data_IF_109390898858
#
_entry.id   IF_109390898858
#
_cell.length_a   1.000
_cell.length_b   1.000
_cell.length_c   1.000
_cell.angle_alpha   90.00
_cell.angle_beta   90.00
_cell.angle_gamma   90.00
#
_symmetry.space_group_name_H-M   'P 1'
#
loop_
_entity.id
_entity.type
_entity.pdbx_description
1 polymer ?
#
# COMPACT_ATOMS: atom_id res chain seq x y z
N UNK A 1 13.25 -22.37 -1.74
CA UNK A 1 11.63 -21.86 -1.82
C UNK A 1 11.29 -20.57 -0.95
N UNK A 2 11.07 -19.28 -1.36
CA UNK A 2 10.86 -18.39 -0.55
C UNK A 2 10.42 -18.17 0.95
N UNK A 3 10.93 -18.21 1.63
CA UNK A 3 10.49 -18.45 3.13
C UNK A 3 8.70 -17.54 3.37
N UNK A 4 8.14 -16.49 2.30
CA UNK A 4 7.13 -15.97 2.46
C UNK A 4 6.02 -17.61 2.34
N UNK A 5 6.10 -18.04 1.52
CA UNK A 5 5.74 -19.14 1.18
C UNK A 5 5.32 -19.82 2.62
N UNK A 6 5.87 -20.17 3.66
CA UNK A 6 5.41 -20.82 4.57
C UNK A 6 4.99 -19.74 5.91
N UNK A 7 5.51 -18.39 6.05
CA UNK A 7 5.11 -17.59 7.05
C UNK A 7 3.32 -16.91 6.54
N UNK A 8 3.86 -16.45 4.99
CA UNK A 8 1.92 -15.92 5.42
C UNK A 8 0.56 -16.69 5.66
N UNK A 9 0.77 -18.09 4.75
CA UNK A 9 -0.25 -19.21 5.62
C UNK A 9 -0.46 -19.17 6.88
N UNK A 10 0.82 -18.81 7.98
CA UNK A 10 0.50 -19.20 9.99
C UNK A 10 0.01 -17.68 9.71
N UNK A 11 0.06 -16.23 9.47
CA UNK A 11 -0.56 -15.05 9.63
C UNK A 11 -2.04 -14.84 9.23
N UNK A 12 -1.70 -15.36 7.84
CA UNK A 12 -3.28 -14.51 7.21
C UNK A 12 -3.30 -16.51 5.74
N UNK A 13 -4.63 -17.10 5.66
CA UNK A 13 -4.24 -18.42 4.77
C UNK A 13 -5.56 -17.96 3.62
N UNK A 14 -5.40 -18.70 2.86
CA UNK A 14 -6.19 -18.61 1.83
C UNK A 14 -8.08 -18.44 2.21
N UNK A 15 -8.35 -19.39 3.49
CA UNK A 15 -9.55 -19.06 3.33
C UNK A 15 -9.98 -17.50 4.45
N UNK A 16 -8.87 -17.34 5.30
CA UNK A 16 -8.73 -16.18 6.05
C UNK A 16 -9.05 -14.60 4.99
N UNK A 17 -8.17 -14.75 3.84
CA UNK A 17 -8.58 -13.77 2.87
C UNK A 17 -9.57 -13.71 1.75
N UNK A 18 -10.38 -15.11 1.97
CA UNK A 18 -11.66 -15.17 1.56
C UNK A 18 -12.57 -14.50 2.49
N UNK A 19 -12.17 -14.72 4.01
CA UNK A 19 -12.87 -13.85 4.98
C UNK A 19 -13.11 -12.31 5.15
N UNK A 20 -11.50 -12.24 4.85
CA UNK A 20 -11.31 -11.03 5.56
C UNK A 20 -11.99 -9.95 4.16
N UNK A 21 -11.81 -10.57 2.93
CA UNK A 21 -11.96 -9.84 1.54
C UNK A 21 -13.15 -10.11 0.41
N UNK A 22 -14.31 -10.47 1.08
CA UNK A 22 -15.28 -11.31 0.87
C UNK A 22 -16.32 -10.61 -0.80
N UNK A 23 -15.77 -9.53 -0.61
CA UNK A 23 -15.99 -8.90 -1.71
C UNK A 23 -14.85 -8.53 -3.18
N UNK A 24 -14.33 -8.70 -2.74
CA UNK A 24 -13.11 -8.14 -3.74
C UNK A 24 -12.74 -8.41 -5.04
N UNK A 25 -12.58 -7.89 -5.47
CA UNK A 25 -12.60 -8.24 -7.38
C UNK A 25 -11.26 -9.50 -7.15
N UNK A 26 -11.80 -10.74 -8.43
CA UNK A 26 -11.58 -11.66 -8.28
C UNK A 26 -9.95 -11.82 -8.70
N UNK A 27 -9.27 -10.33 -9.19
CA UNK A 27 -8.12 -10.13 -9.95
C UNK A 27 -7.00 -10.27 -8.82
N UNK A 28 -7.43 -10.12 -7.24
CA UNK A 28 -6.79 -9.77 -6.26
C UNK A 28 -6.76 -11.15 -5.15
N UNK A 29 -6.38 -12.22 -5.70
CA UNK A 29 -6.68 -13.66 -5.38
C UNK A 29 -5.41 -13.30 -3.74
N UNK A 30 -5.27 -14.57 -3.07
CA UNK A 30 -4.46 -14.93 -2.15
C UNK A 30 -2.95 -15.48 -2.68
N UNK A 31 -3.02 -16.22 -3.82
CA UNK A 31 -1.75 -16.88 -4.32
C UNK A 31 -1.23 -15.94 -4.95
N UNK A 32 -1.90 -14.36 -5.69
CA UNK A 32 -1.29 -13.95 -6.32
C UNK A 32 -0.71 -12.78 -5.40
N UNK A 33 -1.16 -12.93 -4.06
CA UNK A 33 -0.31 -11.88 -2.72
C UNK A 33 1.01 -12.81 -2.48
N UNK A 34 0.62 -14.18 -2.34
CA UNK A 34 2.08 -14.60 -2.04
C UNK A 34 3.31 -14.66 -2.70
N UNK A 35 2.48 -14.49 -4.06
CA UNK A 35 3.66 -14.41 -5.27
C UNK A 35 4.49 -12.99 -5.44
N UNK A 36 3.58 -11.64 -4.78
CA UNK A 36 3.98 -10.43 -4.38
C UNK A 36 4.86 -10.72 -4.10
N UNK A 37 4.91 -11.21 -2.48
CA UNK A 37 5.21 -10.80 -1.69
C UNK A 37 6.35 -11.79 -1.26
N UNK A 38 7.03 -12.96 -2.23
CA UNK A 38 7.97 -13.58 -2.65
C UNK A 38 8.89 -13.02 -3.50
N UNK A 39 8.91 -11.85 -3.98
CA UNK A 39 9.42 -11.41 -5.17
C UNK A 39 10.22 -9.70 -4.03
N UNK A 40 9.71 -9.95 -2.82
CA UNK A 40 9.65 -8.61 -2.02
C UNK A 40 10.87 -9.20 -0.36
N UNK A 41 11.72 -10.45 -0.83
CA UNK A 41 12.28 -10.90 0.78
C UNK A 41 12.28 -10.56 2.05
N UNK A 42 12.42 -8.82 2.03
CA UNK A 42 12.28 -8.06 3.28
C UNK A 42 10.95 -7.92 3.57
N UNK A 43 9.78 -7.79 2.87
CA UNK A 43 8.59 -7.71 3.29
C UNK A 43 8.30 -8.96 4.40
N UNK A 44 7.83 -8.34 5.71
CA UNK A 44 7.86 -9.21 7.01
C UNK A 44 8.70 -10.19 7.48
N UNK A 45 9.82 -9.63 7.31
CA UNK A 45 11.27 -10.34 7.01
C UNK A 45 11.74 -10.28 8.57
N UNK A 46 11.30 -9.08 9.69
CA UNK A 46 11.27 -9.28 11.09
C UNK A 46 11.04 -10.40 11.57
N UNK A 47 11.94 -10.52 13.14
CA UNK A 47 12.01 -12.15 13.85
C UNK A 47 11.04 -11.95 15.15
N UNK A 48 10.54 -10.83 14.98
CA UNK A 48 9.49 -10.14 16.09
C UNK A 48 8.06 -10.02 15.67
N UNK A 49 7.06 -10.87 15.69
CA UNK A 49 6.01 -11.74 15.50
C UNK A 49 5.04 -10.13 15.60
N UNK A 50 5.23 -9.75 16.52
CA UNK A 50 4.12 -8.63 17.20
C UNK A 50 4.57 -7.26 15.79
N UNK A 51 5.83 -6.85 15.47
CA UNK A 51 6.12 -6.46 14.12
C UNK A 51 5.48 -6.54 12.94
N UNK A 52 5.50 -7.96 12.92
CA UNK A 52 4.98 -8.76 11.63
C UNK A 52 3.60 -8.54 11.56
N UNK A 53 3.14 -9.15 12.52
CA UNK A 53 1.39 -9.07 12.65
C UNK A 53 1.11 -7.59 12.36
N UNK A 54 1.66 -6.67 13.05
CA UNK A 54 1.67 -5.00 12.48
C UNK A 54 1.70 -4.39 10.85
N UNK A 55 2.95 -5.07 10.40
CA UNK A 55 3.26 -4.31 9.02
C UNK A 55 2.56 -5.03 8.00
N UNK A 56 1.70 -6.46 8.44
CA UNK A 56 0.75 -7.10 7.95
C UNK A 56 -0.37 -6.34 7.74
N UNK A 57 -0.55 -6.12 9.19
CA UNK A 57 -1.90 -4.67 9.01
C UNK A 57 -2.05 -3.86 8.85
N UNK A 58 -1.09 -2.88 8.85
CA UNK A 58 -0.33 -1.50 8.16
C UNK A 58 -0.93 -1.46 6.54
N UNK A 59 -0.24 -3.07 6.11
CA UNK A 59 -0.59 -3.32 4.00
C UNK A 59 -1.50 -3.30 3.98
N UNK A 60 -2.20 -4.29 4.45
CA UNK A 60 -3.46 -4.95 4.29
C UNK A 60 -4.68 -3.36 4.59
N UNK A 61 -4.59 -2.66 5.64
CA UNK A 61 -5.54 -1.47 5.70
C UNK A 61 -5.03 -0.69 4.65
N UNK A 62 -4.21 -0.31 3.92
CA UNK A 62 -3.29 1.13 3.30
C UNK A 62 -4.46 0.75 1.48
N UNK A 63 -3.74 -1.00 1.50
CA UNK A 63 -4.55 -1.11 0.46
C UNK A 63 -6.20 -1.34 0.15
N UNK A 64 -6.48 -1.64 1.25
CA UNK A 64 -8.31 -1.62 1.50
C UNK A 64 -8.99 -0.53 1.11
N UNK A 65 -7.73 0.64 1.94
CA UNK A 65 -8.88 1.79 1.84
C UNK A 65 -8.33 2.32 0.13
N UNK A 66 -7.52 2.30 -0.25
CA UNK A 66 -7.22 2.48 -1.83
C UNK A 66 -8.00 1.64 -2.60
N UNK A 67 -8.58 0.87 -2.21
CA UNK A 67 -9.38 0.22 -3.12
C UNK A 67 -10.69 -0.29 -2.52
N UNK A 68 -11.58 0.42 -1.78
CA UNK A 68 -12.78 0.37 -1.05
C UNK A 68 -13.85 0.60 -1.31
N UNK A 69 -14.85 -0.57 -1.80
CA UNK A 69 -16.01 -0.34 -2.35
C UNK A 69 -16.73 0.24 -1.27
N UNK A 70 -16.33 0.18 -0.19
CA UNK A 70 -17.73 -0.07 1.05
C UNK A 70 -18.07 1.63 1.04
N UNK A 71 -19.29 1.56 1.85
CA UNK A 71 -20.34 2.71 2.52
C UNK A 71 -20.85 2.43 3.84
N UNK A 72 -21.59 3.67 3.96
CA UNK A 72 -22.32 3.53 5.37
C UNK A 72 -23.47 2.18 4.98
N UNK A 73 -23.43 1.34 6.07
CA UNK A 73 -24.11 0.24 6.39
C UNK A 73 -24.14 -0.82 5.44
N UNK A 74 -23.17 -0.80 4.38
CA UNK A 74 -22.34 -2.24 3.64
C UNK A 74 -23.00 -3.09 4.25
N UNK A 75 -23.04 -4.45 3.69
CA UNK A 75 -23.22 -5.60 4.23
C UNK A 75 -21.85 -6.15 4.76
N UNK A 76 -21.83 -6.55 5.55
CA UNK A 76 -20.54 -6.97 6.37
C UNK A 76 -19.78 -6.34 7.00
N UNK A 77 -20.13 -4.52 6.86
CA UNK A 77 -19.58 -3.29 7.27
C UNK A 77 -18.72 -3.20 6.53
N UNK A 78 -17.95 -1.54 6.75
CA UNK A 78 -17.22 -0.78 5.54
C UNK A 78 -15.95 -1.50 5.00
N UNK A 79 -15.11 -1.95 6.09
CA UNK A 79 -14.29 -2.97 6.45
C UNK A 79 -13.96 -4.10 5.45
N UNK A 80 -15.35 -4.94 5.11
CA UNK A 80 -15.49 -6.07 4.12
C UNK A 80 -15.17 -5.53 2.47
N UNK A 81 -15.32 -4.80 2.56
CA UNK A 81 -14.84 -4.13 1.06
C UNK A 81 -14.15 -3.65 0.22
N UNK A 82 -12.71 -3.82 1.31
CA UNK A 82 -11.42 -3.73 0.51
C UNK A 82 -11.23 -4.68 -0.67
N UNK A 83 -10.13 -4.01 -1.35
CA UNK A 83 -10.07 -4.91 -2.52
C UNK A 83 -10.82 -5.21 -3.42
N UNK A 84 -11.85 -3.95 -3.23
CA UNK A 84 -12.89 -4.28 -4.33
C UNK A 84 -12.70 -3.78 -6.01
N UNK A 85 -12.01 -2.32 -6.07
CA UNK A 85 -11.56 -1.69 -7.24
C UNK A 85 -10.01 -2.01 -7.71
N UNK A 86 -10.29 -2.35 -8.82
CA UNK A 86 -8.64 -2.67 -9.46
C UNK A 86 -7.87 -1.41 -10.06
N UNK A 87 -9.14 -0.27 -11.20
CA UNK A 87 -8.41 0.86 -11.45
C UNK A 87 -9.26 2.00 -11.16
N UNK A 88 -8.54 3.26 -11.17
CA UNK A 88 -9.49 4.45 -10.96
C UNK A 88 -10.42 4.71 -12.53
N UNK A 89 -9.72 4.29 -13.48
CA UNK A 89 -10.50 4.25 -15.28
C UNK A 89 -10.61 4.96 -15.25
N UNK A 90 -10.32 7.08 -14.62
CA UNK A 90 -9.97 7.89 -15.36
C UNK A 90 -8.54 9.05 -15.63
N UNK A 91 -8.34 10.00 -16.15
CA UNK A 91 -7.31 10.67 -15.82
C UNK A 91 -5.94 10.15 -16.73
N UNK A 92 -5.62 11.18 -16.98
CA UNK A 92 -3.93 10.98 -18.14
C UNK A 92 -2.98 10.61 -17.12
N UNK A 93 -2.49 10.90 -16.21
CA UNK A 93 -1.56 11.15 -15.22
C UNK A 93 -0.35 10.97 -15.90
N UNK A 94 -0.17 11.68 -16.95
CA UNK A 94 0.91 12.37 -17.98
C UNK A 94 2.02 13.15 -17.55
N UNK A 95 3.42 12.88 -16.97
CA UNK A 95 4.06 14.40 -16.49
C UNK A 95 5.25 14.30 -17.98
N UNK A 96 5.20 14.86 -18.60
CA UNK A 96 5.92 14.93 -19.28
C UNK A 96 7.29 15.52 -19.32
N UNK A 97 7.21 16.51 -17.95
CA UNK A 97 8.81 16.72 -17.18
C UNK A 97 9.27 15.79 -16.81
N UNK A 98 9.01 14.71 -16.64
CA UNK A 98 9.92 13.44 -16.23
C UNK A 98 10.88 12.51 -17.17
N UNK A 99 12.02 13.32 -17.75
CA UNK A 99 12.42 12.45 -18.69
C UNK A 99 13.23 11.30 -18.80
N UNK A 100 12.79 10.49 -17.28
CA UNK A 100 13.59 9.31 -17.32
C UNK A 100 12.51 8.26 -17.50
N UNK A 101 11.18 8.54 -17.63
CA UNK A 101 10.28 7.73 -17.54
C UNK A 101 8.95 8.52 -18.43
N UNK A 102 9.64 8.65 -19.88
CA UNK A 102 8.75 9.61 -20.62
C UNK A 102 7.28 8.37 -20.62
N UNK A 103 6.22 9.64 -20.92
CA UNK A 103 4.38 8.98 -21.22
C UNK A 103 5.33 8.53 -22.33
N UNK A 104 4.49 6.74 -22.98
CA UNK A 104 4.08 6.35 -23.63
C UNK A 104 2.99 6.95 -24.81
N UNK A 105 3.27 7.69 -26.40
CA UNK A 105 1.79 7.76 -26.63
C UNK A 105 0.64 7.27 -26.78
N UNK A 106 -0.42 7.58 -26.48
CA UNK A 106 -1.86 7.10 -26.23
C UNK A 106 -1.89 6.45 -24.74
N UNK A 107 -1.35 6.31 -23.88
CA UNK A 107 -1.39 5.68 -22.62
C UNK A 107 -1.70 6.63 -21.95
N UNK A 108 -2.43 5.77 -20.58
CA UNK A 108 -3.31 6.44 -19.51
C UNK A 108 -2.32 5.82 -17.91
N UNK A 109 -2.07 6.65 -17.13
CA UNK A 109 -1.52 6.29 -15.80
C UNK A 109 -1.95 6.61 -14.40
N UNK A 110 -3.34 6.37 -14.71
CA UNK A 110 -4.69 6.46 -13.57
C UNK A 110 -4.54 5.27 -12.46
N UNK A 111 -4.52 5.47 -11.34
CA UNK A 111 -4.62 4.51 -10.16
C UNK A 111 -4.94 2.93 -11.00
N UNK A 112 -3.92 1.93 -10.34
CA UNK A 112 -4.22 0.47 -10.76
C UNK A 112 -3.74 -0.34 -9.42
N UNK A 113 -4.23 -1.16 -9.36
CA UNK A 113 -3.71 -2.29 -8.39
C UNK A 113 -4.04 -1.67 -6.97
N UNK A 114 -3.35 -2.57 -5.93
CA UNK A 114 -4.25 -2.11 -4.16
C UNK A 114 -3.54 -1.01 -3.59
N UNK A 115 -2.60 -0.88 -4.58
CA UNK A 115 -2.04 1.06 -4.10
C UNK A 115 -2.00 1.93 -4.65
N UNK A 116 -2.90 1.89 -6.01
CA UNK A 116 -3.42 2.50 -7.39
C UNK A 116 -2.63 3.52 -7.52
N UNK A 117 -0.92 2.75 -8.16
CA UNK A 117 -0.34 2.97 -8.99
C UNK A 117 -0.62 4.78 -9.53
N UNK A 118 0.06 5.44 -9.73
CA UNK A 118 -0.35 6.30 -10.35
C UNK A 118 0.87 6.54 -11.42
N UNK A 119 0.58 7.86 -12.31
CA UNK A 119 1.53 8.81 -13.10
C UNK A 119 3.09 7.80 -13.54
N UNK A 120 3.29 8.29 -14.73
CA UNK A 120 4.25 7.17 -15.56
C UNK A 120 5.63 7.16 -15.43
N UNK A 121 6.45 7.77 -14.14
CA UNK A 121 7.35 8.24 -13.43
C UNK A 121 7.34 6.86 -12.49
N UNK A 122 6.20 6.77 -12.00
CA UNK A 122 5.62 5.44 -10.87
C UNK A 122 5.74 4.23 -11.18
N UNK A 123 4.81 3.87 -12.50
CA UNK A 123 4.90 2.64 -13.84
C UNK A 123 5.99 2.71 -14.06
N UNK A 124 7.36 3.52 -14.35
CA UNK A 124 8.26 3.32 -15.18
C UNK A 124 9.36 2.39 -13.75
N UNK A 125 9.07 3.45 -12.83
CA UNK A 125 9.88 2.67 -11.85
C UNK A 125 9.73 1.55 -11.42
N UNK A 126 8.43 0.80 -11.10
CA UNK A 126 8.05 -0.71 -10.59
C UNK A 126 8.27 -1.23 -11.69
N UNK A 127 8.15 -1.28 -13.31
CA UNK A 127 8.45 -1.82 -14.37
C UNK A 127 9.85 -1.69 -14.70
N UNK A 128 10.99 -1.02 -14.21
CA UNK A 128 12.16 -0.91 -14.20
C UNK A 128 12.32 -2.48 -12.71
N UNK A 129 12.18 -2.07 -11.56
CA UNK A 129 12.24 -3.05 -10.14
C UNK A 129 11.78 -4.81 -10.70
N UNK A 130 10.24 -4.72 -11.41
CA UNK A 130 9.84 -5.93 -11.71
C UNK A 130 10.27 -6.72 -12.39
N UNK A 131 10.17 -6.00 -13.96
CA UNK A 131 10.43 -6.59 -15.15
C UNK A 131 12.30 -6.68 -15.49
N UNK A 132 13.12 -5.77 -14.89
CA UNK A 132 14.19 -5.34 -15.38
C UNK A 132 14.10 -4.28 -16.43
N UNK A 133 13.10 -3.75 -17.11
CA UNK A 133 12.64 -3.00 -18.36
C UNK A 133 11.98 -1.70 -17.53
N UNK A 134 11.80 -0.82 -17.59
CA UNK A 134 11.06 0.65 -17.29
C UNK A 134 9.83 0.76 -18.35
N UNK A 135 10.31 0.19 -19.16
CA UNK A 135 9.15 0.34 -20.70
C UNK A 135 7.57 -0.22 -20.63
N UNK A 136 8.00 -1.48 -19.87
CA UNK A 136 7.16 -2.70 -20.14
C UNK A 136 5.95 -2.17 -19.91
N UNK A 137 5.19 -1.28 -18.09
CA UNK A 137 4.30 -0.89 -17.82
C UNK A 137 4.31 0.69 -18.74
N UNK A 138 5.42 1.59 -19.25
CA UNK A 138 4.78 2.45 -19.67
C UNK A 138 4.28 2.29 -20.87
N UNK A 139 4.83 1.26 -21.90
CA UNK A 139 4.06 0.90 -22.97
C UNK A 139 2.70 0.07 -22.81
N UNK A 140 2.34 -0.39 -21.85
CA UNK A 140 1.30 -1.03 -21.38
C UNK A 140 0.75 -1.30 -20.17
N UNK A 141 0.08 0.06 -19.49
CA UNK A 141 -0.10 0.37 -18.10
C UNK A 141 -1.42 -0.30 -17.66
N UNK A 142 -2.29 -1.06 -18.35
CA UNK A 142 -3.32 -1.80 -18.32
C UNK A 142 -2.75 -3.43 -18.06
N UNK A 143 -1.87 -3.60 -18.18
CA UNK A 143 -1.55 -5.40 -17.75
C UNK A 143 -2.13 -5.18 -16.45
N UNK A 144 -1.68 -4.34 -15.74
CA UNK A 144 -1.79 -3.94 -13.97
C UNK A 144 -3.31 -4.74 -13.97
N UNK A 145 -4.16 -4.59 -14.84
CA UNK A 145 -5.94 -4.97 -14.36
C UNK A 145 -6.05 -6.31 -14.95
N UNK A 146 -5.01 -7.02 -15.66
CA UNK A 146 -5.13 -8.56 -16.17
C UNK A 146 -4.22 -9.86 -15.59
N UNK A 147 -3.03 -8.81 -15.17
CA UNK A 147 -2.01 -9.71 -14.36
C UNK A 147 -2.01 -9.91 -12.69
N UNK A 148 -2.63 -11.08 -12.10
CA UNK A 148 -2.61 -10.66 -10.94
C UNK A 148 -1.48 -10.20 -9.87
N UNK A 149 -0.81 -11.39 -9.81
CA UNK A 149 0.74 -11.30 -9.33
C UNK A 149 1.29 -9.70 -9.26
N UNK A 150 1.49 -9.30 -10.78
CA UNK A 150 2.04 -7.92 -11.22
C UNK A 150 0.84 -6.66 -10.58
N UNK A 151 -0.34 -6.26 -10.16
CA UNK A 151 -1.21 -5.90 -9.82
C UNK A 151 -0.60 -5.75 -8.20
N UNK A 152 -0.81 -7.19 -7.38
CA UNK A 152 -0.62 -7.07 -5.91
C UNK A 152 1.13 -6.79 -6.15
N UNK A 153 2.19 -6.98 -6.80
CA UNK A 153 3.62 -6.73 -6.75
C UNK A 153 3.73 -4.92 -6.49
N UNK A 154 2.81 -4.47 -7.26
CA UNK A 154 2.80 -3.44 -7.24
C UNK A 154 2.82 -2.60 -6.13
N UNK A 155 1.65 -2.87 -4.84
CA UNK A 155 1.66 -2.39 -3.44
C UNK A 155 3.04 -3.28 -2.97
N UNK A 156 3.18 -4.68 -3.21
CA UNK A 156 4.16 -4.72 -2.30
C UNK A 156 5.97 -3.73 -2.85
N UNK A 157 5.53 -3.50 -3.46
CA UNK A 157 7.21 -2.61 -4.04
C UNK A 157 7.11 -1.05 -3.64
N UNK A 158 5.79 -0.99 -3.73
CA UNK A 158 5.83 0.72 -3.08
C UNK A 158 5.74 0.57 -1.49
N UNK A 159 5.12 -0.23 -0.75
CA UNK A 159 5.56 -0.28 0.56
C UNK A 159 7.37 -0.58 1.00
N UNK A 160 7.83 -1.28 0.11
CA UNK A 160 9.39 -1.75 0.31
C UNK A 160 10.22 -0.80 -0.25
N UNK A 161 9.73 0.52 -0.79
CA UNK A 161 10.23 1.25 -1.66
C UNK A 161 10.67 2.81 -0.82
N UNK A 162 11.96 3.30 -0.61
CA UNK A 162 11.84 4.39 -0.05
C UNK A 162 11.92 5.55 -1.25
N UNK A 163 11.31 6.56 -0.99
CA UNK A 163 11.54 7.46 -2.01
C UNK A 163 11.46 9.18 -1.43
N UNK A 164 13.11 9.71 -1.09
CA UNK A 164 13.36 10.55 -0.60
C UNK A 164 12.47 11.99 -1.00
N UNK A 165 12.27 12.21 -0.02
CA UNK A 165 12.44 12.36 1.62
C UNK A 165 12.07 11.09 2.40
N UNK A 166 11.18 10.61 2.00
CA UNK A 166 10.14 9.30 2.65
C UNK A 166 11.01 8.46 3.04
N UNK A 167 11.02 7.71 4.12
CA UNK A 167 11.21 5.98 4.44
C UNK A 167 10.16 5.59 3.58
N UNK A 168 10.57 4.34 3.28
CA UNK A 168 9.84 3.04 2.90
C UNK A 168 8.21 2.43 3.96
N UNK A 169 7.30 2.62 3.60
CA UNK A 169 6.30 2.10 4.67
C UNK A 169 7.11 0.74 5.51
N UNK A 170 7.76 0.51 4.97
CA UNK A 170 8.17 -1.42 5.42
C UNK A 170 9.12 -0.91 6.99
N UNK A 171 10.01 0.06 6.24
CA UNK A 171 11.40 0.80 7.53
C UNK A 171 10.40 1.42 8.47
N UNK A 172 9.34 1.98 7.79
CA UNK A 172 8.33 2.67 9.21
C UNK A 172 8.23 1.54 10.16
N UNK A 173 7.08 0.22 10.16
CA UNK A 173 6.34 -0.41 10.56
C UNK A 173 7.50 -1.82 10.89
N UNK A 174 8.56 -1.82 10.81
CA UNK A 174 9.69 -3.18 10.98
C UNK A 174 10.03 -2.14 12.06
N UNK A 175 10.20 -1.19 12.35
CA UNK A 175 11.34 -0.03 13.21
C UNK A 175 12.67 0.13 12.81
N UNK A 176 13.06 0.05 12.06
CA UNK A 176 13.78 0.30 10.87
C UNK A 176 14.34 2.27 10.84
N UNK A 177 13.10 2.64 10.52
CA UNK A 177 13.18 4.22 10.56
C UNK A 177 13.28 5.07 11.42
N UNK A 178 14.40 5.70 12.14
CA UNK A 178 14.80 6.59 13.08
C UNK A 178 14.44 8.10 12.25
N UNK A 179 13.62 9.01 12.99
CA UNK A 179 13.02 10.38 12.31
C UNK A 179 14.62 11.02 12.45
N UNK A 180 14.67 11.44 11.56
CA UNK A 180 15.59 13.08 11.52
C UNK A 180 15.21 14.09 12.21
N UNK A 181 16.02 15.15 12.10
CA UNK A 181 15.64 16.31 13.20
C UNK A 181 14.71 17.13 12.47
N UNK A 182 14.41 17.45 11.10
CA UNK A 182 13.29 17.49 10.40
C UNK A 182 12.27 16.92 10.49
N UNK A 183 12.22 15.66 10.50
CA UNK A 183 10.97 14.74 10.63
C UNK A 183 10.42 14.71 12.17
N UNK A 184 11.28 15.10 13.08
CA UNK A 184 10.77 15.02 14.57
C UNK A 184 10.19 16.85 14.48
N UNK A 185 10.67 17.56 14.35
CA UNK A 185 10.07 19.02 13.98
C UNK A 185 8.76 19.51 13.00
N UNK A 186 8.34 18.59 12.64
CA UNK A 186 7.52 18.17 11.33
C UNK A 186 6.35 17.31 12.09
N UNK A 187 6.67 16.65 13.21
CA UNK A 187 5.83 15.66 14.23
C UNK A 187 6.06 14.19 13.34
N UNK A 188 6.45 14.11 12.40
CA UNK A 188 6.27 12.64 12.24
C UNK A 188 7.34 11.58 12.80
N UNK A 189 7.03 10.79 13.23
CA UNK A 189 6.94 10.06 14.30
C UNK A 189 6.59 8.12 14.14
N UNK A 190 6.89 7.65 14.04
CA UNK A 190 6.99 6.05 13.51
C UNK A 190 5.74 5.45 14.33
N UNK A 191 5.42 4.44 13.11
CA UNK A 191 3.66 4.85 13.35
C UNK A 191 2.81 3.88 12.01
N UNK A 192 1.40 3.84 12.06
CA UNK A 192 0.56 3.56 11.09
C UNK A 192 0.23 5.19 10.08
N UNK A 193 0.69 5.91 11.36
CA UNK A 193 -0.01 7.84 10.77
C UNK A 193 1.36 7.94 9.42
N UNK A 194 2.17 7.46 10.00
CA UNK A 194 3.54 7.79 8.68
C UNK A 194 3.47 7.09 7.63
N UNK A 195 2.97 6.04 7.71
CA UNK A 195 2.56 5.25 6.72
C UNK A 195 1.84 5.77 5.34
N UNK A 196 0.39 6.43 6.36
CA UNK A 196 -0.67 7.16 5.75
C UNK A 196 0.32 8.45 4.80
N UNK A 197 0.82 8.88 5.98
CA UNK A 197 1.49 10.15 5.14
C UNK A 197 2.66 9.94 4.08
N UNK A 198 3.43 9.31 3.95
CA UNK A 198 4.38 8.31 2.84
C UNK A 198 3.03 8.35 1.64
N UNK A 199 2.01 7.57 1.78
CA UNK A 199 1.00 7.30 1.13
C UNK A 199 0.07 8.49 0.25
N UNK A 200 -0.16 9.43 1.49
CA UNK A 200 -1.38 10.35 0.88
C UNK A 200 -1.20 11.63 1.43
N UNK A 201 -0.03 11.74 2.71
CA UNK A 201 0.00 12.95 3.60
C UNK A 201 -0.30 14.36 2.73
N UNK A 202 0.03 14.50 1.74
CA UNK A 202 -0.38 15.68 1.23
C UNK A 202 -1.92 16.31 0.73
N UNK A 203 -2.78 15.18 1.00
CA UNK A 203 -4.60 15.09 1.28
C UNK A 203 -4.78 14.56 2.55
N UNK A 204 -4.08 13.45 2.87
CA UNK A 204 -4.50 13.24 4.42
C UNK A 204 -4.20 13.69 5.58
N UNK A 205 -3.18 14.29 5.70
CA UNK A 205 -2.42 14.42 6.67
C UNK A 205 -1.76 15.95 6.95
N UNK A 206 -1.66 16.74 8.44
CA UNK A 206 -0.89 17.66 9.18
C UNK A 206 -2.18 18.96 8.74
N UNK A 207 -3.44 18.55 8.64
CA UNK A 207 -4.75 19.55 9.22
C UNK A 207 -4.76 19.30 10.52
N UNK A 208 -4.40 18.87 11.67
CA UNK A 208 -4.87 19.64 12.84
C UNK A 208 -6.04 18.59 13.22
N UNK A 209 -6.43 17.75 12.15
CA UNK A 209 -7.96 16.97 12.45
C UNK A 209 -8.09 15.88 11.55
N UNK A 210 -8.42 14.89 12.01
CA UNK A 210 -8.45 13.65 10.83
C UNK A 210 -9.82 13.84 9.80
N UNK A 211 -9.53 14.03 8.94
CA UNK A 211 -10.46 13.76 7.90
C UNK A 211 -10.90 12.32 7.25
N UNK A 212 -12.58 12.41 7.26
CA UNK A 212 -13.19 11.22 6.69
C UNK A 212 -12.53 9.97 6.04
N UNK A 213 -11.60 10.31 5.26
CA UNK A 213 -10.83 9.08 4.21
C UNK A 213 -9.82 8.93 5.15
N UNK A 214 -9.21 9.59 5.74
CA UNK A 214 -7.98 8.91 6.92
C UNK A 214 -8.85 8.19 7.90
N UNK A 215 -10.05 8.52 8.52
CA UNK A 215 -10.38 7.95 9.45
C UNK A 215 -10.55 6.38 9.32
N UNK A 216 -11.12 5.90 7.88
CA UNK A 216 -11.10 4.69 7.11
C UNK A 216 -10.22 4.21 7.29
N UNK A 217 -8.73 4.44 6.97
CA UNK A 217 -7.55 3.78 7.12
C UNK A 217 -7.57 3.58 8.63
N UNK A 218 -7.60 4.20 9.54
CA UNK A 218 -7.18 3.72 10.70
C UNK A 218 -8.44 2.62 11.48
N UNK A 219 -9.73 3.04 10.69
CA UNK A 219 -10.79 1.74 10.79
C UNK A 219 -10.91 0.13 10.25
N UNK A 220 -9.49 0.16 9.40
CA UNK A 220 -9.57 -0.96 8.71
C UNK A 220 -8.11 -1.45 9.43
N UNK A 221 -6.59 -0.75 10.12
CA UNK A 221 -5.97 -0.69 10.45
C UNK A 221 -6.18 -1.34 12.06
N UNK A 222 -7.33 -0.66 12.78
CA UNK A 222 -7.24 -1.45 13.73
C UNK A 222 -8.70 -2.94 13.18
N UNK A 223 -8.94 -2.73 12.00
CA UNK A 223 -9.63 -3.93 12.12
C UNK A 223 -8.87 -5.51 11.53
N UNK A 224 -7.69 -4.89 10.54
CA UNK A 224 -7.09 -6.23 10.60
C UNK A 224 -6.11 -6.18 11.82
N UNK A 225 -5.23 -5.52 12.54
CA UNK A 225 -5.00 -5.73 13.90
C UNK A 225 -5.77 -6.86 14.59
N UNK A 226 -7.01 -6.57 15.45
CA UNK A 226 -8.03 -7.31 15.97
C UNK A 226 -7.75 -8.40 15.31
N UNK A 227 -8.01 -8.80 13.94
CA UNK A 227 -7.96 -9.95 13.43
C UNK A 227 -6.39 -10.80 13.50
N UNK A 228 -5.32 -10.26 13.30
CA UNK A 228 -4.44 -10.68 13.61
C UNK A 228 -3.72 -10.70 15.13
N UNK A 229 -4.75 -10.73 16.10
CA UNK A 229 -4.28 -10.48 17.58
C UNK A 229 -3.16 -9.44 18.03
N UNK A 230 -3.32 -8.23 17.31
CA UNK A 230 -2.05 -7.49 17.58
C UNK A 230 -2.39 -6.13 17.99
N UNK A 231 -1.77 -5.34 18.79
CA UNK A 231 -2.45 -3.95 19.36
C UNK A 231 -1.62 -3.42 18.31
N UNK A 232 -2.48 -2.42 18.11
CA UNK A 232 -2.31 -0.84 16.70
C UNK A 232 -0.98 -0.54 17.00
N UNK A 233 -0.49 0.13 18.41
CA UNK A 233 0.71 0.16 18.53
C UNK A 233 0.34 1.84 18.78
N UNK A 234 1.15 2.62 18.82
CA UNK A 234 1.15 4.49 19.12
C UNK A 234 1.21 4.75 17.98
N UNK A 235 1.01 6.33 17.56
CA UNK A 235 1.07 7.17 16.48
C UNK A 235 0.35 6.49 15.15
N UNK A 236 -0.97 6.11 15.67
CA UNK A 236 -1.69 5.34 14.49
C UNK A 236 -2.80 6.81 13.70
N UNK A 237 -2.82 8.15 13.97
CA UNK A 237 -3.09 8.69 13.48
C UNK A 237 -2.40 9.91 13.09
N UNK A 238 -2.17 10.52 11.42
CA UNK A 238 -1.03 11.80 11.24
C UNK A 238 -1.49 13.05 11.16
N UNK A 239 -3.07 13.45 11.82
CA UNK A 239 -3.50 14.75 11.88
C UNK A 239 -2.87 15.81 11.89
N UNK A 240 -1.48 15.42 12.92
CA UNK A 240 -0.41 16.48 13.68
C UNK A 240 1.12 16.69 12.37
N UNK A 241 1.06 15.30 11.77
CA UNK A 241 1.69 15.24 11.06
C UNK A 241 2.15 15.86 9.99
N UNK A 242 3.13 17.07 9.30
CA UNK A 242 3.38 17.72 8.24
C UNK A 242 3.60 16.73 7.44
N UNK A 243 2.63 17.04 5.67
CA UNK A 243 3.00 15.89 4.85
C UNK A 243 4.86 16.00 4.84
N UNK A 244 5.16 14.84 3.94
CA UNK A 244 6.44 14.78 3.57
C UNK A 244 6.66 15.96 2.13
N UNK A 245 7.93 16.13 1.57
CA UNK A 245 7.64 16.67 0.37
C UNK A 245 7.01 18.36 1.09
N UNK A 246 6.48 18.85 2.27
CA UNK A 246 5.72 19.95 2.48
C UNK A 246 7.12 20.00 4.01
#
# INVERSE_FOLDING_TARGET
MSWIFLLLPVLINSADWDHLFPHRNALYTFQAFQSAAARFPGFLSETDDTLRRRELAAFLANVSQETSGGWDKAPGGYCAWGLYFVSEGKGTYADTTKPAYPPAPGQAYYGRGPVQLSWNYNYGQFSQAFFGDKDVLLKDPGRMERDPELAMASAVWFWMTPQAPKPSCHQVMSGEWTPNPEDRAKGRVPGFGATVNIINGGVECGTGQDQERTLHRYQFYRYFCAYLHVSPGENVGCADQTPFGR
#
